data_IF_500304060802
#
_entry.id   IF_500304060802
#
_cell.length_a   1.000
_cell.length_b   1.000
_cell.length_c   1.000
_cell.angle_alpha   90.00
_cell.angle_beta   90.00
_cell.angle_gamma   90.00
#
_symmetry.space_group_name_H-M   'P 1'
#
loop_
_entity.id
_entity.type
_entity.pdbx_description
1 polymer ?
#
# COMPACT_ATOMS: atom_id res chain seq x y z
N UNK A 1 -16.25 -1.70 -11.02
CA UNK A 1 -15.17 -1.13 -9.59
C UNK A 1 -16.13 -0.58 -8.99
N UNK A 2 -16.02 -1.66 -7.23
CA UNK A 2 -16.76 -0.92 -6.61
C UNK A 2 -16.16 0.20 -5.81
N UNK A 3 -16.30 1.53 -6.11
CA UNK A 3 -15.46 2.43 -6.31
C UNK A 3 -15.64 3.25 -4.42
N UNK A 4 -16.56 2.94 -3.97
CA UNK A 4 -16.84 3.57 -2.64
C UNK A 4 -16.05 2.66 -1.86
N UNK A 5 -15.88 1.08 -1.81
CA UNK A 5 -15.08 0.68 -1.29
C UNK A 5 -13.51 1.03 -1.55
N UNK A 6 -13.62 1.27 -2.38
CA UNK A 6 -11.54 1.29 -3.90
C UNK A 6 -11.76 2.49 -2.38
N UNK A 7 -12.30 3.60 -2.61
CA UNK A 7 -11.95 4.61 -1.87
C UNK A 7 -11.31 4.75 -0.61
N UNK A 8 -12.55 3.84 0.50
CA UNK A 8 -12.20 3.56 1.34
C UNK A 8 -10.89 2.89 2.14
N UNK A 9 -10.55 1.53 1.17
CA UNK A 9 -9.22 1.27 1.25
C UNK A 9 -8.32 2.21 0.82
N UNK A 10 -8.07 2.97 0.02
CA UNK A 10 -7.25 4.10 -0.32
C UNK A 10 -7.05 4.66 0.58
N UNK A 11 -7.97 5.40 1.24
CA UNK A 11 -7.60 6.43 1.96
C UNK A 11 -7.26 5.84 3.36
N UNK A 12 -7.47 4.39 4.12
CA UNK A 12 -7.22 3.47 4.58
C UNK A 12 -5.37 3.38 4.36
N UNK A 13 -4.83 3.04 3.14
CA UNK A 13 -3.19 3.05 2.62
C UNK A 13 -2.19 4.44 3.26
N UNK A 14 -3.49 5.28 3.01
CA UNK A 14 -3.32 6.63 3.34
C UNK A 14 -2.90 6.84 4.47
N UNK A 15 -3.73 6.81 5.58
CA UNK A 15 -3.72 6.63 7.23
C UNK A 15 -2.71 5.92 7.47
N UNK A 16 -2.61 4.65 7.26
CA UNK A 16 -1.83 3.41 7.90
C UNK A 16 -0.28 3.85 7.57
N UNK A 17 -0.21 4.71 6.41
CA UNK A 17 1.43 4.57 6.23
C UNK A 17 1.28 5.68 6.95
N UNK A 18 0.88 7.39 6.74
CA UNK A 18 1.33 8.26 7.78
C UNK A 18 1.34 7.59 9.12
N UNK A 19 0.55 6.84 10.00
CA UNK A 19 0.67 6.73 11.29
C UNK A 19 2.12 5.54 11.32
N UNK A 20 2.65 5.03 10.72
CA UNK A 20 3.61 3.96 10.79
C UNK A 20 4.85 4.98 10.32
N UNK A 21 4.62 6.29 9.47
CA UNK A 21 5.89 7.27 9.54
C UNK A 21 6.16 7.58 10.68
N UNK A 22 4.79 8.50 11.24
CA UNK A 22 4.87 9.27 12.69
C UNK A 22 5.47 8.55 13.56
N UNK A 23 5.34 6.88 14.05
CA UNK A 23 5.79 6.05 14.80
C UNK A 23 7.34 6.16 14.48
N UNK A 24 7.72 5.63 13.00
CA UNK A 24 9.52 5.78 12.79
C UNK A 24 10.05 6.92 13.33
N UNK A 25 9.47 8.03 12.77
CA UNK A 25 9.90 9.66 12.76
C UNK A 25 9.94 9.86 14.45
N UNK A 26 9.32 9.57 15.27
CA UNK A 26 9.76 9.87 16.58
C UNK A 26 10.70 8.55 17.58
N UNK A 27 10.81 7.63 16.91
CA UNK A 27 11.04 6.29 17.04
C UNK A 27 13.07 6.80 17.01
N UNK A 28 13.22 6.66 15.35
CA UNK A 28 14.27 7.45 14.89
C UNK A 28 14.71 8.56 15.54
N UNK A 29 14.27 9.79 15.47
CA UNK A 29 14.40 11.23 16.45
C UNK A 29 14.84 11.21 18.24
N UNK A 30 14.15 10.50 18.61
CA UNK A 30 14.35 10.52 20.41
C UNK A 30 15.33 9.30 20.56
N UNK A 31 15.00 8.11 19.94
CA UNK A 31 15.60 6.81 20.52
C UNK A 31 17.00 5.68 19.71
N UNK A 32 16.91 6.55 18.61
CA UNK A 32 17.83 5.86 17.59
C UNK A 32 19.24 6.90 16.35
N UNK A 33 20.42 6.49 16.88
CA UNK A 33 21.37 7.28 15.89
C UNK A 33 21.61 6.28 14.58
N UNK A 34 20.97 5.35 14.57
CA UNK A 34 21.60 4.60 13.32
C UNK A 34 21.65 4.66 12.01
N UNK A 35 22.37 4.94 10.84
CA UNK A 35 21.57 4.93 9.74
C UNK A 35 21.01 4.02 9.11
N UNK A 36 20.94 2.75 9.75
CA UNK A 36 20.44 1.66 8.59
C UNK A 36 19.01 1.51 8.94
N UNK A 37 18.14 2.79 9.80
CA UNK A 37 16.52 2.83 9.44
C UNK A 37 15.89 3.37 8.51
N UNK A 38 17.14 4.46 7.59
CA UNK A 38 16.58 4.96 6.03
C UNK A 38 15.96 3.42 5.40
N UNK A 39 16.41 2.38 5.48
CA UNK A 39 16.59 0.84 4.92
C UNK A 39 14.92 0.74 5.37
N UNK A 40 14.56 0.84 6.22
CA UNK A 40 13.47 0.42 7.18
C UNK A 40 12.21 1.28 6.21
N UNK A 41 12.47 2.78 6.04
CA UNK A 41 11.56 3.77 5.39
C UNK A 41 11.01 3.20 4.27
N UNK A 42 11.95 2.73 3.46
CA UNK A 42 11.76 1.99 2.34
C UNK A 42 10.79 1.09 2.07
N UNK A 43 10.66 -0.15 3.08
CA UNK A 43 9.46 -0.99 3.52
C UNK A 43 8.41 -0.65 3.59
N UNK A 44 7.99 0.44 4.32
CA UNK A 44 6.99 1.24 5.02
C UNK A 44 6.08 0.57 3.57
N UNK A 45 5.70 1.35 2.65
CA UNK A 45 4.57 1.61 1.71
C UNK A 45 4.54 1.00 1.12
N UNK A 46 5.60 -0.18 0.53
CA UNK A 46 5.43 -1.48 0.33
C UNK A 46 4.91 -2.62 1.22
N UNK A 47 4.89 -2.46 2.46
CA UNK A 47 3.70 -3.21 3.81
C UNK A 47 2.78 -2.72 3.72
N UNK A 48 2.48 -1.42 3.71
CA UNK A 48 0.81 -0.89 3.83
C UNK A 48 0.21 -1.01 2.40
N UNK A 49 0.62 -1.17 1.19
CA UNK A 49 0.05 -1.45 0.15
C UNK A 49 -0.28 -2.66 0.12
N UNK A 50 0.46 -4.16 0.63
CA UNK A 50 0.28 -5.27 0.72
C UNK A 50 -1.24 -5.30 1.65
N UNK A 51 -0.71 -5.02 2.88
CA UNK A 51 -1.72 -5.03 3.68
C UNK A 51 -3.12 -4.54 3.59
N UNK A 52 -3.21 -3.66 2.90
CA UNK A 52 -4.14 -2.82 2.40
C UNK A 52 -5.18 -2.84 1.11
N UNK A 53 -3.96 -3.73 0.15
CA UNK A 53 -4.79 -4.44 -0.55
C UNK A 53 -5.44 -6.18 -0.70
N UNK A 54 -4.89 -6.81 0.49
CA UNK A 54 -5.30 -7.56 0.64
C UNK A 54 -6.55 -7.50 1.39
N UNK A 55 -6.76 -6.33 2.46
CA UNK A 55 -8.29 -6.00 2.93
C UNK A 55 -9.35 -5.71 2.16
N UNK A 56 -8.83 -5.16 1.26
CA UNK A 56 -9.59 -4.89 0.20
C UNK A 56 -10.15 -5.71 -0.99
N UNK A 57 -9.60 -6.59 -1.24
CA UNK A 57 -9.66 -7.57 -1.96
C UNK A 57 -10.61 -8.83 -1.02
N UNK A 58 -10.66 -9.19 0.03
CA UNK A 58 -11.42 -9.80 0.86
C UNK A 58 -12.81 -9.30 1.16
N UNK A 59 -13.14 -8.07 0.76
CA UNK A 59 -14.36 -6.68 1.09
C UNK A 59 -14.72 -6.86 -0.84
N UNK A 60 -14.32 -7.24 -1.38
CA UNK A 60 -15.01 -7.44 -2.81
C UNK A 60 -14.70 -9.41 -3.09
N UNK A 61 -16.07 -9.84 -4.67
CA UNK A 61 -15.87 -10.69 -4.82
C UNK A 61 -14.71 -11.26 -6.23
N UNK A 62 -13.97 -10.75 -6.30
CA UNK A 62 -13.77 -11.04 -7.64
C UNK A 62 -12.09 -11.35 -7.34
N UNK A 63 -11.45 -11.26 -8.90
CA UNK A 63 -10.12 -11.84 -9.15
C UNK A 63 -9.34 -10.98 -8.27
N UNK A 64 -8.38 -11.72 -7.47
CA UNK A 64 -7.34 -10.72 -6.68
C UNK A 64 -6.49 -10.10 -7.79
N UNK A 65 -5.52 -10.72 -8.45
CA UNK A 65 -4.59 -9.69 -9.36
C UNK A 65 -5.87 -8.10 -10.02
N UNK A 66 -6.88 -8.21 -9.80
CA UNK A 66 -7.28 -7.04 -10.88
C UNK A 66 -7.53 -6.29 -9.37
N UNK A 67 -7.72 -6.82 -8.35
CA UNK A 67 -8.02 -5.66 -7.18
C UNK A 67 -6.99 -5.22 -6.54
N UNK A 68 -5.90 -6.11 -6.70
CA UNK A 68 -4.78 -5.47 -6.56
C UNK A 68 -3.56 -3.99 -7.29
N UNK A 69 -3.69 -4.22 -8.56
CA UNK A 69 -3.70 -3.53 -10.04
C UNK A 69 -4.77 -2.03 -9.40
N UNK A 70 -5.97 -2.66 -9.36
CA UNK A 70 -6.34 -1.35 -8.26
C UNK A 70 -5.66 -0.32 -7.47
N UNK A 71 -5.86 -1.14 -6.61
CA UNK A 71 -5.26 -0.26 -5.53
C UNK A 71 -3.68 0.61 -5.77
N UNK A 72 -3.03 -0.42 -6.99
CA UNK A 72 -1.78 0.37 -7.26
C UNK A 72 -1.95 1.54 -8.54
N UNK A 73 -3.42 1.83 -9.20
CA UNK A 73 -3.20 2.76 -10.02
C UNK A 73 -3.74 3.64 -9.04
N UNK A 74 -4.51 3.89 -7.97
CA UNK A 74 -4.88 4.77 -7.16
C UNK A 74 -3.89 5.52 -6.31
N UNK A 75 -2.77 4.76 -5.85
CA UNK A 75 -1.50 4.57 -4.91
C UNK A 75 -0.30 5.48 -6.04
N UNK A 76 -0.25 5.14 -7.51
CA UNK A 76 0.47 5.81 -8.37
C UNK A 76 0.05 6.98 -9.19
N UNK A 77 -1.56 7.64 -8.77
CA UNK A 77 -2.11 8.15 -9.29
C UNK A 77 -1.85 9.58 -8.49
N UNK A 78 -2.13 9.51 -7.20
CA UNK A 78 -1.59 10.14 -5.86
C UNK A 78 0.04 10.40 -5.96
N UNK A 79 0.90 9.63 -6.25
CA UNK A 79 2.58 9.50 -6.60
C UNK A 79 2.42 10.77 -7.28
N UNK A 80 2.02 10.66 -8.74
CA UNK A 80 2.37 11.50 -9.70
C UNK A 80 1.41 12.64 -9.66
N UNK A 81 0.18 12.98 -8.80
CA UNK A 81 -0.77 14.35 -8.21
C UNK A 81 0.32 15.28 -7.32
N UNK A 82 1.13 14.02 -6.47
CA UNK A 82 1.91 15.32 -5.30
C UNK A 82 2.97 15.77 -6.14
N UNK A 83 3.57 14.74 -6.96
CA UNK A 83 5.12 15.07 -7.84
C UNK A 83 4.38 16.75 -8.42
N UNK A 84 3.28 16.61 -9.37
CA UNK A 84 3.15 17.92 -9.89
C UNK A 84 2.64 19.08 -9.08
N UNK A 85 1.97 18.71 -7.95
CA UNK A 85 1.40 19.83 -6.91
C UNK A 85 2.93 20.63 -6.24
N UNK A 86 3.25 19.84 -5.98
CA UNK A 86 4.45 20.52 -5.08
C UNK A 86 6.05 20.68 -5.93
N UNK A 87 5.82 20.28 -6.99
CA UNK A 87 7.15 20.29 -7.84
C UNK A 87 8.08 19.65 -7.49
N UNK A 88 7.64 18.10 -6.96
CA UNK A 88 8.62 17.93 -6.06
C UNK A 88 9.82 17.06 -7.00
N UNK A 89 11.46 17.50 -6.78
CA UNK A 89 12.06 17.24 -8.05
C UNK A 89 12.97 15.93 -7.85
N UNK A 90 12.66 14.87 -7.29
CA UNK A 90 12.57 13.53 -7.13
C UNK A 90 12.32 12.84 -8.63
N UNK A 91 13.35 12.36 -8.80
CA UNK A 91 12.94 11.24 -10.00
C UNK A 91 11.93 9.82 -9.67
N UNK A 92 10.85 9.69 -10.21
CA UNK A 92 10.14 7.99 -10.30
C UNK A 92 11.43 7.40 -10.27
N UNK A 93 11.24 6.38 -9.14
CA UNK A 93 12.60 5.22 -9.29
C UNK A 93 11.22 4.12 -9.57
N UNK A 94 11.45 3.19 -10.95
CA UNK A 94 10.37 2.82 -11.47
C UNK A 94 10.74 1.51 -10.94
N UNK A 95 11.91 0.72 -10.74
CA UNK A 95 12.44 -0.41 -9.55
C UNK A 95 11.82 -0.32 -8.53
N UNK A 96 11.66 0.63 -7.21
CA UNK A 96 10.52 1.24 -6.78
C UNK A 96 9.04 0.49 -6.97
N UNK A 97 8.63 1.67 -7.60
CA UNK A 97 7.45 1.39 -8.29
C UNK A 97 6.89 0.41 -8.74
N UNK A 98 7.50 -0.91 -9.33
CA UNK A 98 7.45 -2.10 -9.73
C UNK A 98 6.99 -3.00 -8.58
N UNK A 99 8.40 -3.03 -7.07
CA UNK A 99 8.14 -3.90 -5.91
C UNK A 99 6.65 -3.12 -5.16
N UNK A 100 6.42 -2.23 -5.44
CA UNK A 100 5.04 -1.62 -4.96
C UNK A 100 3.73 -2.15 -5.52
N UNK A 101 4.15 -2.50 -7.05
CA UNK A 101 2.58 -2.47 -7.90
C UNK A 101 2.60 -4.13 -7.24
N UNK A 102 3.99 -5.11 -7.42
CA UNK A 102 4.22 -6.67 -6.95
C UNK A 102 3.50 -6.60 -5.40
N UNK A 103 3.81 -5.60 -4.58
CA UNK A 103 3.18 -6.25 -3.08
C UNK A 103 1.68 -6.18 -3.31
N UNK A 104 0.94 -4.91 -4.24
CA UNK A 104 -0.13 -4.60 -4.44
C UNK A 104 -0.94 -6.34 -4.80
N UNK A 105 -0.45 -6.93 -5.76
CA UNK A 105 -1.28 -7.70 -6.45
C UNK A 105 -0.49 -9.07 -5.49
N UNK A 106 -0.07 -9.20 -4.75
CA UNK A 106 0.13 -10.67 -3.74
C UNK A 106 -0.71 -10.18 -2.65
N UNK A 107 -1.09 -9.13 -1.94
CA UNK A 107 -1.92 -8.66 -0.98
C UNK A 107 -3.20 -9.43 -1.82
N UNK A 108 -3.65 -8.62 -2.94
CA UNK A 108 -4.81 -9.45 -3.41
C UNK A 108 -5.02 -10.26 -3.56
N UNK A 109 -4.49 -11.13 -4.13
CA UNK A 109 -4.53 -12.22 -3.93
C UNK A 109 -4.62 -13.74 -3.28
N UNK A 110 -3.73 -13.50 -1.96
CA UNK A 110 -3.99 -13.79 -0.84
C UNK A 110 -5.33 -12.88 -0.12
N UNK A 111 -5.81 -11.94 -0.46
CA UNK A 111 -6.62 -11.54 0.00
C UNK A 111 -8.36 -12.21 0.01
N UNK A 112 -7.77 -12.35 -1.56
CA UNK A 112 -9.08 -13.06 -2.16
C UNK A 112 -8.82 -14.65 -1.63
N UNK A 113 -8.49 -15.38 -1.64
CA UNK A 113 -7.75 -16.77 -0.85
C UNK A 113 -8.39 -17.27 -0.05
N UNK A 114 -8.44 -16.00 1.38
CA UNK A 114 -8.43 -16.25 2.80
C UNK A 114 -10.05 -16.75 2.73
N UNK A 115 -10.66 -15.47 2.18
CA UNK A 115 -11.78 -15.37 1.81
C UNK A 115 -12.53 -16.34 1.46
N UNK A 116 -12.03 -16.91 0.41
CA UNK A 116 -12.92 -18.39 -0.76
C UNK A 116 -12.55 -19.62 1.06
N UNK A 117 -11.45 -19.53 1.23
CA UNK A 117 -11.04 -20.49 2.61
C UNK A 117 -12.25 -20.74 3.87
N UNK A 118 -12.51 -18.82 4.26
CA UNK A 118 -13.50 -18.81 5.18
C UNK A 118 -14.80 -19.07 5.10
N UNK A 119 -15.29 -19.03 3.73
CA UNK A 119 -16.80 -19.56 3.04
C UNK A 119 -16.73 -21.42 2.77
N UNK A 120 -15.75 -21.57 2.39
CA UNK A 120 -15.68 -23.06 2.02
C UNK A 120 -15.91 -24.05 3.65
N UNK A 121 -15.43 -23.39 4.77
CA UNK A 121 -15.62 -23.54 5.71
C UNK A 121 -16.48 -23.54 6.62
N UNK A 122 -17.80 -22.75 6.43
CA UNK A 122 -18.94 -22.66 6.86
C UNK A 122 -20.20 -23.43 5.98
#
# INVERSE_FOLDING_TARGET
>A
MKLGKLFKYSLYLFILSLIIYFILTVYIYYFSNNPGFEIVYSFIVPICIFAVSMLYSRSVHEKGLLRGIEIWIVYFAMVLLIKVLFRYPSEIRILYNGVILIMSILGGIIGVNMKNKSIKNK
#
